data_IF_827809672726
#
_entry.id   IF_827809672726
#
_cell.length_a   1.000
_cell.length_b   1.000
_cell.length_c   1.000
_cell.angle_alpha   90.00
_cell.angle_beta   90.00
_cell.angle_gamma   90.00
#
_symmetry.space_group_name_H-M   'P 1'
#
loop_
_entity.id
_entity.type
_entity.pdbx_description
1 polymer ?
#
# COMPACT_ATOMS: atom_id res chain seq x y z
N UNK A 1 -31.93 4.39 20.28
CA UNK A 1 -30.87 5.39 20.03
C UNK A 1 -29.34 4.36 20.13
N UNK A 2 -29.73 3.54 20.99
CA UNK A 2 -28.49 2.50 21.74
C UNK A 2 -28.28 1.38 20.68
N UNK A 3 -29.39 0.62 20.18
CA UNK A 3 -29.28 -0.69 19.36
C UNK A 3 -28.55 -0.46 17.97
N UNK A 4 -28.78 1.38 17.79
CA UNK A 4 -28.52 1.62 16.45
C UNK A 4 -26.94 2.21 16.80
N UNK A 5 -26.40 2.63 17.57
CA UNK A 5 -25.17 2.92 18.11
C UNK A 5 -24.31 1.56 18.07
N UNK A 6 -24.92 0.35 18.82
CA UNK A 6 -24.33 -0.60 18.58
C UNK A 6 -24.24 -1.39 17.58
N UNK A 7 -25.18 -1.67 16.90
CA UNK A 7 -25.06 -2.18 15.47
C UNK A 7 -24.05 -1.11 14.41
N UNK A 8 -23.94 -0.16 14.42
CA UNK A 8 -22.98 1.02 13.49
C UNK A 8 -21.48 0.70 14.07
N UNK A 9 -21.55 0.53 15.07
CA UNK A 9 -20.05 -0.39 16.43
C UNK A 9 -19.68 -1.19 15.43
N UNK A 10 -20.13 -2.12 16.04
CA UNK A 10 -20.13 -3.79 15.16
C UNK A 10 -19.93 -3.75 13.72
N UNK A 11 -20.67 -2.91 12.52
CA UNK A 11 -20.33 -2.54 11.14
C UNK A 11 -19.08 -1.98 10.89
N UNK A 12 -18.72 -1.11 11.50
CA UNK A 12 -17.16 -0.62 11.36
C UNK A 12 -16.04 -1.77 11.88
N UNK A 13 -16.42 -2.62 12.80
CA UNK A 13 -15.40 -3.29 13.39
C UNK A 13 -15.27 -4.31 12.37
N UNK A 14 -16.76 -4.84 11.87
CA UNK A 14 -16.20 -5.61 10.77
C UNK A 14 -16.13 -5.27 9.85
N UNK A 15 -16.18 -4.27 8.99
CA UNK A 15 -15.30 -3.18 7.76
C UNK A 15 -14.04 -3.58 7.91
N UNK A 16 -13.22 -3.30 9.19
CA UNK A 16 -12.00 -3.12 9.13
C UNK A 16 -11.32 -4.48 9.41
N UNK A 17 -11.97 -5.78 10.01
CA UNK A 17 -11.39 -7.39 10.14
C UNK A 17 -11.68 -7.38 8.15
N UNK A 18 -12.73 -6.90 7.48
CA UNK A 18 -13.05 -7.15 5.83
C UNK A 18 -11.94 -6.08 5.69
N UNK A 19 -11.75 -5.07 5.98
CA UNK A 19 -10.69 -4.88 4.99
C UNK A 19 -9.05 -5.45 5.20
N UNK A 20 -8.57 -5.55 6.86
CA UNK A 20 -7.58 -5.81 6.89
C UNK A 20 -7.24 -7.08 6.77
N UNK A 21 -8.20 -8.55 6.76
CA UNK A 21 -8.28 -9.43 5.99
C UNK A 21 -7.67 -9.70 4.41
N UNK A 22 -8.35 -8.47 3.55
CA UNK A 22 -8.07 -8.59 2.05
C UNK A 22 -7.01 -7.91 1.56
N UNK A 23 -6.21 -6.80 2.44
CA UNK A 23 -5.30 -6.12 2.37
C UNK A 23 -4.06 -7.00 2.84
N UNK A 24 -4.05 -8.28 3.80
CA UNK A 24 -2.81 -8.81 3.96
C UNK A 24 -2.88 -10.35 4.28
N UNK A 25 -4.39 -11.28 4.60
CA UNK A 25 -4.78 -12.39 4.15
C UNK A 25 -4.89 -12.94 2.38
N UNK A 26 -5.37 -12.40 1.42
CA UNK A 26 -5.90 -12.61 0.45
C UNK A 26 -4.85 -12.03 -0.83
N UNK A 27 -4.15 -13.03 -1.34
CA UNK A 27 -2.96 -12.85 -2.53
C UNK A 27 -3.64 -12.17 -3.57
N UNK A 28 -5.07 -11.99 -3.86
CA UNK A 28 -5.85 -11.43 -5.25
C UNK A 28 -6.77 -10.46 -4.35
N UNK A 29 -6.90 -10.18 -3.47
CA UNK A 29 -7.99 -9.27 -2.83
C UNK A 29 -7.38 -7.70 -2.58
N UNK A 30 -8.29 -6.62 -3.88
CA UNK A 30 -7.46 -5.75 -2.99
C UNK A 30 -8.68 -4.98 -1.76
N UNK A 31 -8.04 -4.49 -0.85
CA UNK A 31 -8.37 -4.23 0.45
C UNK A 31 -9.24 -3.14 0.23
N UNK A 32 -10.37 -2.22 0.61
CA UNK A 32 -11.20 -1.15 0.14
C UNK A 32 -10.22 0.31 1.05
N UNK A 33 -9.61 0.17 2.07
CA UNK A 33 -9.45 1.13 2.51
C UNK A 33 -8.08 1.84 2.48
N UNK A 34 -7.08 0.66 1.88
CA UNK A 34 -5.61 1.25 2.03
C UNK A 34 -5.62 1.94 0.37
N UNK A 35 -6.20 1.26 -0.82
CA UNK A 35 -6.21 2.12 -1.92
C UNK A 35 -6.73 3.52 -1.56
N UNK A 36 -7.88 3.69 -1.17
CA UNK A 36 -8.69 4.51 -1.22
C UNK A 36 -7.55 5.94 -0.35
N UNK A 37 -7.34 5.42 0.88
CA UNK A 37 -6.47 6.37 1.57
C UNK A 37 -5.16 6.81 0.97
N UNK A 38 -4.64 5.62 0.12
CA UNK A 38 -3.15 6.04 -0.92
C UNK A 38 -4.07 7.16 -1.92
N UNK A 39 -5.20 6.75 -2.76
CA UNK A 39 -5.70 7.67 -3.40
C UNK A 39 -5.38 8.88 -3.51
N UNK A 40 -6.26 9.32 -1.78
CA UNK A 40 -6.33 10.66 -1.15
C UNK A 40 -5.14 11.51 -1.00
N UNK A 41 -4.16 10.79 -0.25
CA UNK A 41 -2.79 11.24 -0.23
C UNK A 41 -2.28 11.74 -1.29
N UNK A 42 -2.10 10.54 -2.05
CA UNK A 42 -1.63 10.95 -3.22
C UNK A 42 -2.16 12.39 -4.75
N UNK A 43 -3.55 12.59 -4.30
CA UNK A 43 -4.02 13.54 -4.79
C UNK A 43 -3.74 14.98 -3.97
N UNK A 44 -3.87 14.87 -2.88
CA UNK A 44 -3.53 15.80 -1.89
C UNK A 44 -1.97 16.25 -1.78
N UNK A 45 -1.31 15.48 -1.93
CA UNK A 45 0.35 15.57 -2.02
C UNK A 45 0.52 16.04 -3.40
N UNK A 46 -0.04 15.62 -4.52
CA UNK A 46 -0.31 15.93 -6.15
C UNK A 46 -0.20 17.25 -6.06
N UNK A 47 -1.26 17.83 -5.23
CA UNK A 47 -1.63 19.71 -5.12
C UNK A 47 -0.61 20.47 -5.18
N UNK A 48 0.53 19.75 -4.02
CA UNK A 48 1.36 20.73 -3.93
C UNK A 48 2.84 20.86 -4.83
N UNK A 49 3.11 21.84 -4.75
CA UNK A 49 4.61 22.08 -5.95
C UNK A 49 5.39 21.03 -5.87
N UNK A 50 6.30 20.85 -6.66
CA UNK A 50 6.85 19.24 -7.01
C UNK A 50 8.40 19.53 -6.69
N UNK A 51 8.48 20.25 -5.15
CA UNK A 51 9.45 20.31 -4.58
C UNK A 51 9.88 19.15 -3.89
N UNK A 52 10.89 18.46 -4.60
CA UNK A 52 12.31 16.99 -4.43
C UNK A 52 11.55 16.58 -3.64
N UNK A 53 11.92 17.03 -2.12
CA UNK A 53 11.74 16.39 -0.86
C UNK A 53 10.49 16.02 -0.03
N UNK A 54 9.27 16.43 -0.87
CA UNK A 54 7.79 15.78 -0.07
C UNK A 54 7.66 14.43 -0.84
N UNK A 55 8.12 14.70 -2.06
CA UNK A 55 7.61 13.53 -2.69
C UNK A 55 8.08 12.08 -2.25
N UNK A 56 9.45 12.00 -1.86
CA UNK A 56 9.55 10.62 -1.42
C UNK A 56 9.04 10.20 -0.09
N UNK A 57 8.19 11.37 0.46
CA UNK A 57 7.59 10.89 1.40
C UNK A 57 5.81 10.02 1.16
N UNK A 58 5.90 10.55 0.10
CA UNK A 58 4.07 9.90 0.06
C UNK A 58 4.16 8.28 0.25
N UNK A 59 5.27 7.09 0.23
CA UNK A 59 4.83 6.26 0.58
C UNK A 59 4.99 5.70 1.91
N UNK A 60 6.19 5.76 2.78
CA UNK A 60 5.90 5.87 4.09
C UNK A 60 4.89 6.36 4.91
N UNK A 61 4.46 7.89 4.66
CA UNK A 61 3.35 8.13 5.26
C UNK A 61 2.18 7.65 4.23
N UNK A 62 1.75 7.20 3.56
CA UNK A 62 0.67 6.92 2.92
C UNK A 62 0.77 5.92 3.80
N UNK A 63 1.80 4.76 3.99
CA UNK A 63 1.17 3.27 4.99
C UNK A 63 1.05 4.05 6.51
N UNK A 64 1.48 4.89 6.43
CA UNK A 64 1.20 5.51 8.11
C UNK A 64 0.00 5.84 8.51
N UNK A 65 -0.78 6.58 7.03
CA UNK A 65 -1.84 7.14 7.78
C UNK A 65 -3.32 6.11 7.26
N UNK A 66 -2.50 4.89 6.60
CA UNK A 66 -3.61 3.57 6.46
C UNK A 66 -3.49 2.86 7.85
N UNK A 67 -2.72 2.88 8.40
CA UNK A 67 -2.34 2.25 9.73
C UNK A 67 -3.14 2.96 10.87
N UNK A 68 -3.33 4.26 10.91
CA UNK A 68 -3.95 5.67 11.69
C UNK A 68 -5.45 5.49 11.08
N UNK A 69 -5.70 5.20 10.10
CA UNK A 69 -7.32 5.24 9.11
C UNK A 69 -7.50 4.00 9.97
N UNK A 70 -7.32 2.84 9.85
CA UNK A 70 -7.87 1.60 10.34
C UNK A 70 -7.66 1.72 11.93
N UNK A 71 -6.67 2.85 12.78
CA UNK A 71 -6.58 2.53 14.10
C UNK A 71 -7.93 3.88 14.79
N UNK A 72 -8.09 4.64 13.66
CA UNK A 72 -9.50 5.71 14.12
C UNK A 72 -10.76 5.02 14.07
N UNK A 73 -11.09 4.21 12.76
CA UNK A 73 -12.18 3.72 12.44
C UNK A 73 -12.37 2.26 13.77
N UNK A 74 -11.34 1.75 13.87
CA UNK A 74 -11.40 0.96 15.04
C UNK A 74 -11.90 1.35 16.81
N UNK A 75 -10.87 2.65 16.57
CA UNK A 75 -11.27 3.04 18.01
C UNK A 75 -13.15 3.71 17.85
N UNK A 76 -13.54 4.69 16.65
CA UNK A 76 -14.59 4.94 16.19
C UNK A 76 -15.59 3.59 16.85
N UNK A 77 -15.59 2.21 16.01
CA UNK A 77 -16.41 1.40 16.29
C UNK A 77 -16.11 0.74 17.43
N UNK A 78 -15.95 0.77 18.39
CA UNK A 78 -15.40 0.57 19.83
C UNK A 78 -16.36 1.75 21.05
N UNK A 79 -15.86 3.07 20.30
CA UNK A 79 -16.88 4.06 20.83
C UNK A 79 -18.07 3.90 20.75
N UNK A 80 -18.31 3.57 19.82
CA UNK A 80 -20.30 3.86 19.86
C UNK A 80 -21.16 2.26 20.27
N UNK A 81 -20.09 1.46 20.71
CA UNK A 81 -20.74 0.08 21.57
C UNK A 81 -20.37 0.44 22.66
N UNK A 82 -19.25 1.08 23.25
CA UNK A 82 -19.30 1.27 24.90
C UNK A 82 -20.42 2.45 24.95
N UNK A 83 -20.92 3.44 24.15
CA UNK A 83 -21.64 4.97 24.28
C UNK A 83 -22.91 4.02 24.52
N UNK A 84 -23.33 3.10 23.56
CA UNK A 84 -24.65 2.36 23.82
C UNK A 84 -24.81 1.89 25.00
N UNK A 85 -23.75 1.85 26.18
CA UNK A 85 -24.14 1.35 27.33
C UNK A 85 -23.59 1.97 28.56
N UNK A 86 -23.33 3.13 27.99
CA UNK A 86 -23.04 4.56 29.03
C UNK A 86 -24.27 4.85 29.80
N UNK A 87 -24.12 5.68 30.89
CA UNK A 87 -23.25 5.02 31.87
C UNK A 87 -23.46 4.02 32.61
N UNK A 88 -24.47 3.57 32.45
CA UNK A 88 -25.21 2.52 33.33
C UNK A 88 -24.42 0.87 33.22
N UNK A 89 -23.71 0.60 32.55
CA UNK A 89 -22.21 -0.35 32.10
C UNK A 89 -21.67 -0.34 32.98
N UNK A 90 -20.79 0.70 33.50
CA UNK A 90 -19.60 1.14 33.70
C UNK A 90 -19.57 1.67 35.41
N UNK A 91 -18.49 1.25 36.04
CA UNK A 91 -18.43 2.05 37.15
C UNK A 91 -17.24 2.98 37.43
N UNK A 92 -17.17 3.94 37.73
CA UNK A 92 -15.84 5.05 37.82
C UNK A 92 -15.17 5.33 39.39
N UNK A 93 -13.71 5.65 38.37
CA UNK A 93 -13.19 5.99 39.85
C UNK A 93 -13.51 7.37 40.69
N UNK A 94 -13.61 7.09 41.61
CA UNK A 94 -14.15 8.29 42.92
C UNK A 94 -13.17 9.82 42.59
N UNK A 95 -11.87 9.61 42.05
CA UNK A 95 -11.24 10.58 41.56
C UNK A 95 -11.95 11.31 40.60
N UNK A 96 -12.97 11.27 39.81
CA UNK A 96 -13.43 11.62 38.16
C UNK A 96 -14.48 11.93 38.96
N UNK A 97 -14.77 13.76 38.61
CA UNK A 97 -15.62 14.62 38.86
C UNK A 97 -17.01 14.48 37.84
N UNK A 98 -18.19 14.11 38.48
CA UNK A 98 -19.53 13.42 37.93
C UNK A 98 -20.30 14.66 36.64
N UNK A 99 -19.82 15.77 37.24
CA UNK A 99 -19.92 17.35 36.86
C UNK A 99 -19.72 17.06 35.16
N UNK A 100 -18.04 16.75 34.57
CA UNK A 100 -16.98 17.20 34.07
C UNK A 100 -17.51 15.18 32.84
N UNK A 101 -18.06 14.75 33.26
CA UNK A 101 -18.92 13.62 32.55
C UNK A 101 -19.33 13.80 31.40
N UNK A 102 -19.59 13.28 30.12
CA UNK A 102 -20.02 13.03 28.87
C UNK A 102 -19.64 11.31 27.94
N UNK A 103 -20.69 11.22 28.04
CA UNK A 103 -20.96 9.46 28.00
C UNK A 103 -19.67 9.18 26.68
N UNK A 104 -19.93 10.01 25.72
CA UNK A 104 -19.59 10.23 24.25
C UNK A 104 -18.01 10.39 24.46
N UNK A 105 -17.26 10.97 25.51
CA UNK A 105 -15.91 11.55 25.58
C UNK A 105 -15.38 10.20 26.11
N UNK A 106 -16.04 9.80 27.10
CA UNK A 106 -15.68 8.81 28.35
C UNK A 106 -15.72 7.59 27.72
N UNK A 107 -16.48 7.32 26.50
CA UNK A 107 -16.97 6.04 25.56
C UNK A 107 -15.22 6.00 24.80
N UNK A 108 -15.02 7.32 23.99
CA UNK A 108 -14.00 7.30 23.20
C UNK A 108 -12.36 6.98 24.00
N UNK A 109 -12.23 7.68 25.00
CA UNK A 109 -11.33 7.64 25.99
C UNK A 109 -11.43 6.03 26.12
N UNK A 110 -12.16 5.14 26.94
CA UNK A 110 -12.23 3.86 27.33
C UNK A 110 -12.10 3.01 26.19
N UNK A 111 -12.22 3.47 24.78
CA UNK A 111 -11.77 2.68 23.76
C UNK A 111 -10.25 2.89 23.48
N UNK A 112 -9.73 4.29 23.31
CA UNK A 112 -8.32 4.74 23.37
C UNK A 112 -7.16 3.80 24.20
N UNK A 113 -8.18 3.81 25.82
CA UNK A 113 -6.49 3.20 26.98
C UNK A 113 -7.32 1.62 26.48
N UNK A 114 -8.34 1.35 25.99
CA UNK A 114 -8.15 -0.72 25.53
C UNK A 114 -7.75 -1.21 24.25
N UNK A 115 -7.62 -0.60 23.52
CA UNK A 115 -7.44 -1.08 22.35
C UNK A 115 -5.74 -0.43 22.16
N UNK A 116 -5.48 0.16 22.77
CA UNK A 116 -3.75 0.59 23.38
C UNK A 116 -3.31 0.09 23.99
N UNK A 117 -4.19 -0.89 25.16
CA UNK A 117 -3.61 -1.60 25.74
C UNK A 117 -2.88 -0.74 27.08
N UNK A 118 -3.46 0.11 27.34
CA UNK A 118 -3.19 1.29 28.63
C UNK A 118 -3.26 1.11 30.14
N UNK A 119 -5.01 0.66 29.83
CA UNK A 119 -5.92 0.03 30.55
C UNK A 119 -5.65 1.22 32.35
N UNK A 120 -5.54 2.08 31.99
CA UNK A 120 -5.97 3.30 33.34
C UNK A 120 -6.60 2.41 34.62
N UNK A 121 -7.94 2.27 34.43
CA UNK A 121 -8.56 1.59 35.61
C UNK A 121 -9.61 2.55 36.10
N UNK A 122 -9.47 3.44 35.56
CA UNK A 122 -10.54 4.21 35.94
C UNK A 122 -11.98 4.46 35.82
N UNK A 123 -12.36 3.82 34.43
CA UNK A 123 -13.63 3.65 33.56
C UNK A 123 -13.28 1.71 33.65
N UNK A 124 -14.37 0.95 34.20
CA UNK A 124 -14.15 -0.46 34.47
C UNK A 124 -15.66 -0.68 34.14
N UNK A 125 -15.94 -1.60 33.83
CA UNK A 125 -16.98 -2.30 32.97
C UNK A 125 -17.59 -3.24 34.09
N UNK A 126 -18.66 -3.15 34.72
CA UNK A 126 -19.58 -3.93 35.46
C UNK A 126 -20.80 -4.85 34.78
N UNK A 127 -20.78 -5.10 33.67
CA UNK A 127 -21.85 -6.04 32.66
C UNK A 127 -20.62 -7.24 32.01
N UNK A 128 -21.31 -8.34 32.08
CA UNK A 128 -20.28 -9.39 31.95
C UNK A 128 -20.11 -9.30 30.54
N UNK A 129 -21.49 -8.76 29.65
CA UNK A 129 -20.93 -8.39 27.88
C UNK A 129 -19.91 -7.83 28.03
N UNK A 130 -19.82 -6.56 28.87
CA UNK A 130 -18.81 -5.30 28.67
C UNK A 130 -17.16 -6.06 29.52
N UNK A 131 -16.92 -6.85 30.19
CA UNK A 131 -15.97 -7.30 31.14
C UNK A 131 -15.45 -8.17 29.58
N UNK A 132 -16.15 -8.97 28.82
CA UNK A 132 -15.93 -9.81 27.82
C UNK A 132 -15.23 -9.25 26.47
N UNK A 133 -16.36 -7.94 26.18
CA UNK A 133 -15.70 -6.97 25.23
C UNK A 133 -14.32 -6.28 25.35
N UNK A 134 -13.95 -5.80 26.45
CA UNK A 134 -12.90 -5.24 26.59
C UNK A 134 -11.57 -5.91 26.51
N UNK A 135 -11.28 -6.96 26.70
CA UNK A 135 -10.32 -7.63 26.44
C UNK A 135 -10.40 -8.52 24.85
N UNK A 136 -11.42 -8.58 24.30
CA UNK A 136 -11.41 -8.59 22.34
C UNK A 136 -10.87 -7.57 22.29
N UNK A 137 -11.53 -6.37 22.70
CA UNK A 137 -10.99 -4.83 22.22
C UNK A 137 -9.52 -4.77 22.23
N UNK A 138 -8.71 -5.15 23.45
CA UNK A 138 -7.49 -5.49 23.33
C UNK A 138 -7.09 -5.94 22.83
N UNK A 139 -7.37 -7.65 22.51
CA UNK A 139 -7.16 -8.54 21.97
C UNK A 139 -6.83 -7.53 20.48
N UNK A 140 -7.86 -7.33 19.82
CA UNK A 140 -8.56 -6.71 18.53
C UNK A 140 -7.01 -5.81 17.85
N UNK A 141 -6.94 -4.77 19.26
CA UNK A 141 -5.82 -3.59 18.76
C UNK A 141 -4.33 -4.32 18.89
N UNK A 142 -4.06 -5.35 19.54
CA UNK A 142 -3.15 -6.14 19.54
C UNK A 142 -2.70 -6.66 18.11
N UNK A 143 -3.41 -7.61 17.48
CA UNK A 143 -4.15 -8.36 16.41
C UNK A 143 -3.63 -7.18 14.76
N UNK A 144 -4.18 -5.74 15.43
CA UNK A 144 -4.65 -4.99 14.40
C UNK A 144 -2.83 -4.34 13.83
N UNK A 145 -2.12 -3.81 14.88
CA UNK A 145 -1.06 -3.39 15.11
C UNK A 145 0.27 -4.33 14.79
N UNK A 146 -0.02 -5.74 15.02
CA UNK A 146 0.92 -7.06 14.29
C UNK A 146 0.86 -6.76 13.02
N UNK A 147 -0.73 -6.81 12.36
CA UNK A 147 -1.06 -7.24 10.93
C UNK A 147 -0.41 -5.48 10.29
N UNK A 148 -0.41 -4.35 11.03
CA UNK A 148 0.26 -3.26 10.33
C UNK A 148 1.65 -3.11 10.07
N UNK A 149 2.68 -4.00 11.24
CA UNK A 149 3.71 -3.93 11.25
C UNK A 149 4.18 -5.21 10.21
N UNK A 150 3.50 -6.11 9.95
CA UNK A 150 3.58 -7.30 8.96
C UNK A 150 3.45 -6.21 7.45
N UNK A 151 2.58 -5.49 7.47
CA UNK A 151 2.38 -5.30 6.03
C UNK A 151 3.60 -4.30 5.57
N UNK A 152 3.92 -3.61 6.45
CA UNK A 152 5.13 -2.50 6.40
C UNK A 152 6.48 -3.53 5.93
N UNK A 153 6.24 -4.64 6.80
CA UNK A 153 7.75 -5.63 6.57
C UNK A 153 7.41 -6.71 4.94
N UNK A 154 6.20 -6.41 4.98
CA UNK A 154 6.11 -7.55 3.41
C UNK A 154 6.71 -6.05 2.00
N UNK A 155 6.12 -4.95 2.38
CA UNK A 155 6.13 -3.87 1.46
C UNK A 155 7.41 -3.48 0.57
N UNK A 156 8.39 -3.61 2.33
CA UNK A 156 9.83 -3.11 1.88
C UNK A 156 10.83 -3.82 0.81
N UNK A 157 10.58 -5.37 0.79
CA UNK A 157 11.21 -6.08 -0.32
C UNK A 157 11.12 -6.17 -1.56
N UNK A 158 8.86 -6.08 -1.61
CA UNK A 158 8.84 -5.38 -3.17
C UNK A 158 9.07 -4.17 -3.94
N UNK A 159 9.44 -3.11 -2.48
CA UNK A 159 9.89 -2.04 -3.35
C UNK A 159 11.35 -2.38 -3.61
N UNK A 160 11.68 -2.80 -2.69
CA UNK A 160 13.21 -3.15 -3.19
C UNK A 160 13.95 -4.12 -4.09
N UNK A 161 12.96 -4.94 -4.60
CA UNK A 161 13.30 -5.48 -5.94
C UNK A 161 13.11 -4.76 -7.04
N UNK A 162 11.87 -4.09 -7.01
CA UNK A 162 11.36 -2.73 -8.02
C UNK A 162 12.58 -2.10 -8.43
N UNK A 163 13.65 -1.58 -7.38
CA UNK A 163 14.49 -0.52 -7.67
C UNK A 163 15.75 -1.52 -7.84
N UNK A 164 16.12 -2.98 -7.75
CA UNK A 164 17.09 -3.15 -8.15
C UNK A 164 16.90 -3.66 -9.75
N UNK A 165 15.88 -3.89 -10.25
CA UNK A 165 15.24 -4.08 -11.88
C UNK A 165 15.59 -2.53 -12.23
N UNK A 166 15.25 -1.46 -11.95
CA UNK A 166 15.05 -0.05 -12.48
C UNK A 166 16.51 0.08 -12.46
N UNK A 167 17.60 -0.09 -11.34
CA UNK A 167 19.23 0.00 -11.43
C UNK A 167 19.54 -0.95 -12.24
N UNK A 168 19.38 -2.20 -12.43
CA UNK A 168 19.72 -3.43 -13.96
C UNK A 168 19.38 -2.73 -15.04
N UNK A 169 18.26 -1.85 -15.43
CA UNK A 169 17.65 -1.45 -16.66
C UNK A 169 18.70 -0.11 -16.99
N UNK A 170 18.93 0.25 -16.15
CA UNK A 170 20.06 1.98 -16.22
C UNK A 170 21.14 2.04 -16.16
N UNK A 171 21.99 0.60 -15.36
CA UNK A 171 23.07 0.30 -15.44
C UNK A 171 23.11 0.03 -17.24
N UNK A 172 22.43 -1.48 -17.54
CA UNK A 172 22.45 -1.55 -18.73
C UNK A 172 22.33 -0.27 -20.01
N UNK A 173 21.90 0.43 -20.39
CA UNK A 173 21.32 1.18 -20.51
C UNK A 173 22.60 2.50 -20.56
N UNK A 174 23.00 2.97 -19.42
CA UNK A 174 24.52 3.83 -19.20
C UNK A 174 25.75 3.04 -20.00
N UNK A 175 26.01 1.80 -19.78
CA UNK A 175 27.09 0.60 -20.33
C UNK A 175 26.84 1.01 -21.92
N UNK A 176 25.61 1.12 -22.80
CA UNK A 176 25.07 1.23 -23.92
C UNK A 176 25.02 1.73 -24.66
N UNK A 177 24.88 3.27 -23.56
CA UNK A 177 24.87 4.88 -23.96
C UNK A 177 26.68 5.52 -24.22
N UNK A 178 27.63 4.60 -23.52
CA UNK A 178 29.20 4.64 -23.70
C UNK A 178 29.42 4.11 -24.66
N UNK A 179 29.22 3.05 -25.11
CA UNK A 179 29.49 2.95 -26.44
C UNK A 179 28.50 2.25 -27.76
N UNK A 180 28.80 3.29 -28.28
CA UNK A 180 26.94 3.46 -29.68
C UNK A 180 26.93 1.84 -30.20
N UNK A 181 28.22 1.50 -30.24
CA UNK A 181 28.72 0.33 -31.84
C UNK A 181 28.12 -1.06 -30.67
N UNK A 182 27.38 -0.98 -29.75
CA UNK A 182 27.54 -1.83 -28.74
C UNK A 182 25.93 -2.98 -28.89
N UNK A 183 25.66 -3.77 -29.69
CA UNK A 183 25.10 -3.82 -30.67
C UNK A 183 23.71 -4.92 -29.43
N UNK A 184 22.92 -5.05 -29.90
CA UNK A 184 21.87 -5.85 -28.97
C UNK A 184 22.32 -7.09 -28.92
N UNK A 185 22.95 -8.10 -30.22
CA UNK A 185 23.42 -9.21 -30.13
C UNK A 185 24.56 -9.39 -29.22
N UNK A 186 25.53 -8.50 -28.73
CA UNK A 186 26.37 -8.80 -27.72
C UNK A 186 26.04 -8.27 -26.14
N UNK A 187 24.77 -8.00 -25.94
CA UNK A 187 24.32 -8.26 -24.51
C UNK A 187 23.80 -9.81 -24.39
N UNK A 188 24.43 -10.20 -23.48
CA UNK A 188 24.27 -11.83 -23.20
C UNK A 188 22.37 -12.05 -23.24
N UNK A 189 22.35 -13.04 -23.02
CA UNK A 189 20.54 -14.11 -23.67
C UNK A 189 20.53 -13.51 -21.63
N UNK A 190 21.29 -13.95 -20.82
CA UNK A 190 21.01 -14.30 -19.66
C UNK A 190 20.81 -12.90 -18.44
N UNK A 191 20.97 -11.97 -19.44
CA UNK A 191 20.99 -10.62 -18.60
C UNK A 191 19.45 -10.25 -19.14
N UNK A 192 18.66 -10.39 -20.53
CA UNK A 192 17.86 -10.44 -21.05
C UNK A 192 16.74 -11.04 -20.43
N UNK A 193 16.93 -12.15 -20.61
CA UNK A 193 15.74 -13.22 -19.62
C UNK A 193 15.70 -12.78 -17.78
N UNK A 194 16.93 -12.75 -17.64
CA UNK A 194 16.93 -12.25 -15.70
C UNK A 194 16.28 -10.44 -15.70
N UNK A 195 16.03 -9.65 -16.93
CA UNK A 195 15.07 -8.29 -16.81
C UNK A 195 13.82 -9.07 -17.01
N UNK A 196 13.47 -9.65 -17.80
CA UNK A 196 12.40 -10.41 -18.25
C UNK A 196 11.82 -10.89 -17.05
N UNK A 197 12.11 -11.61 -16.31
CA UNK A 197 11.95 -12.22 -15.05
C UNK A 197 11.59 -11.15 -13.71
N UNK A 198 12.61 -10.62 -13.85
CA UNK A 198 12.52 -9.37 -13.07
C UNK A 198 10.82 -8.37 -12.94
N UNK A 199 10.86 -7.91 -14.49
CA UNK A 199 9.73 -7.58 -14.86
C UNK A 199 8.35 -8.32 -14.31
N UNK A 200 8.48 -9.73 -14.79
CA UNK A 200 7.02 -10.77 -14.19
C UNK A 200 7.11 -10.44 -12.56
N UNK A 201 8.23 -10.58 -11.93
CA UNK A 201 8.52 -10.14 -10.27
C UNK A 201 7.63 -9.09 -10.32
N UNK A 202 8.32 -8.02 -10.44
CA UNK A 202 7.66 -6.52 -10.33
C UNK A 202 6.12 -6.47 -10.65
N UNK A 203 5.41 -7.79 -11.81
CA UNK A 203 3.72 -7.35 -12.41
C UNK A 203 3.43 -8.23 -11.31
N UNK A 204 3.97 -9.12 -10.57
CA UNK A 204 3.75 -9.68 -9.15
C UNK A 204 3.12 -9.00 -8.02
N UNK A 205 4.28 -8.42 -7.49
CA UNK A 205 4.55 -7.16 -6.70
C UNK A 205 3.39 -6.54 -6.63
N UNK A 206 3.02 -5.89 -8.18
CA UNK A 206 1.71 -5.16 -8.26
C UNK A 206 0.71 -5.69 -7.63
N UNK A 207 0.18 -6.53 -8.08
CA UNK A 207 -1.30 -7.51 -7.63
C UNK A 207 -1.02 -7.58 -6.23
N UNK A 208 0.41 -8.33 -5.79
CA UNK A 208 0.25 -8.19 -4.04
C UNK A 208 0.26 -7.49 -3.56
N UNK A 209 0.33 -6.31 -3.71
CA UNK A 209 0.84 -5.29 -2.76
C UNK A 209 0.88 -3.81 -4.04
N UNK A 210 -0.58 -3.46 -4.20
CA UNK A 210 -0.94 -2.39 -5.11
C UNK A 210 -0.80 -1.07 -4.72
N UNK A 211 -0.49 -0.70 -2.55
CA UNK A 211 0.14 0.20 -2.10
C UNK A 211 1.65 0.53 -2.81
N UNK A 212 2.36 -0.33 -3.53
CA UNK A 212 3.39 -0.26 -3.75
C UNK A 212 3.62 0.91 -5.29
N UNK A 213 2.74 1.15 -5.78
CA UNK A 213 1.82 1.73 -7.21
C UNK A 213 2.45 3.30 -6.60
N UNK A 214 1.36 3.46 -5.57
CA UNK A 214 1.83 5.27 -4.46
C UNK A 214 3.65 5.84 -3.95
N UNK A 215 4.59 4.99 -4.16
CA UNK A 215 5.30 4.72 -3.97
C UNK A 215 6.59 5.34 -4.89
N UNK A 216 6.86 7.04 -4.91
CA UNK A 216 7.97 7.54 -5.45
C UNK A 216 9.47 7.22 -5.41
N UNK A 217 10.53 6.74 -6.27
CA UNK A 217 11.67 7.06 -5.86
C UNK A 217 11.87 8.14 -6.78
N UNK A 218 13.00 8.63 -6.04
CA UNK A 218 13.92 9.93 -6.25
C UNK A 218 14.38 10.16 -7.12
N UNK A 219 15.55 9.05 -7.60
CA UNK A 219 16.38 9.18 -8.63
C UNK A 219 15.69 8.31 -9.92
N UNK A 220 15.77 8.84 -10.96
CA UNK A 220 15.92 8.39 -12.19
C UNK A 220 15.52 7.28 -12.52
N UNK A 221 17.56 6.93 -12.17
CA UNK A 221 17.64 5.31 -12.53
C UNK A 221 17.25 4.99 -11.65
N UNK A 222 16.53 4.62 -10.76
CA UNK A 222 16.06 3.59 -9.47
C UNK A 222 14.83 3.60 -9.88
N UNK A 223 14.20 4.43 -10.29
CA UNK A 223 12.71 4.50 -11.00
C UNK A 223 12.11 3.46 -12.05
N UNK A 224 11.38 2.48 -11.47
CA UNK A 224 11.10 1.65 -12.58
C UNK A 224 9.89 2.27 -13.93
N UNK A 225 9.31 3.49 -13.39
CA UNK A 225 8.35 3.84 -13.98
C UNK A 225 9.49 4.58 -15.27
N UNK A 226 10.70 5.02 -14.74
CA UNK A 226 11.40 5.65 -15.79
C UNK A 226 12.02 4.74 -16.86
N UNK A 227 12.64 3.52 -16.40
CA UNK A 227 13.07 2.56 -16.76
C UNK A 227 12.36 1.99 -17.78
N UNK A 228 11.19 1.71 -17.64
CA UNK A 228 10.28 0.85 -18.60
C UNK A 228 9.98 1.07 -19.91
N UNK A 229 10.18 2.56 -20.06
CA UNK A 229 10.54 2.83 -21.64
C UNK A 229 11.71 2.53 -21.86
N UNK A 230 13.08 1.71 -21.59
CA UNK A 230 14.19 1.42 -21.54
C UNK A 230 13.95 -0.23 -22.00
N UNK A 231 13.45 -0.77 -21.23
CA UNK A 231 13.11 -2.29 -21.26
C UNK A 231 12.19 -2.23 -22.43
N UNK A 232 11.25 -1.91 -23.34
CA UNK A 232 10.58 -1.71 -24.24
C UNK A 232 11.06 -1.57 -25.13
N UNK A 233 11.97 -0.76 -25.63
CA UNK A 233 12.70 -0.32 -26.30
C UNK A 233 14.16 -1.63 -26.71
N UNK A 234 14.63 -2.47 -25.26
CA UNK A 234 15.48 -3.41 -25.73
C UNK A 234 14.75 -4.44 -26.39
N UNK A 235 13.19 -4.82 -25.67
CA UNK A 235 12.78 -6.15 -25.89
C UNK A 235 12.27 -6.16 -27.88
N UNK A 236 12.22 -4.55 -28.14
CA UNK A 236 12.25 -4.38 -29.48
C UNK A 236 13.14 -4.75 -29.77
N UNK A 237 14.06 -4.34 -29.59
CA UNK A 237 15.70 -4.31 -30.45
C UNK A 237 16.11 -5.52 -30.38
N UNK A 238 15.61 -6.49 -29.34
CA UNK A 238 16.64 -7.43 -29.36
C UNK A 238 15.13 -8.82 -30.11
N UNK A 239 13.82 -8.49 -30.44
CA UNK A 239 12.95 -9.02 -30.85
C UNK A 239 13.45 -9.22 -32.41
N UNK A 240 14.27 -7.74 -32.73
CA UNK A 240 14.82 -7.69 -34.43
C UNK A 240 16.58 -8.48 -34.52
N UNK A 241 16.63 -8.87 -33.83
CA UNK A 241 17.83 -9.80 -34.05
C UNK A 241 18.11 -10.84 -34.63
N UNK A 242 18.93 -11.27 -35.37
CA UNK A 242 19.31 -12.09 -36.33
C UNK A 242 19.17 -13.36 -36.04
N UNK A 243 19.66 -13.42 -34.68
CA UNK A 243 20.24 -14.73 -33.58
C UNK A 243 18.57 -14.74 -32.86
N UNK A 244 18.37 -16.23 -33.28
CA UNK A 244 17.15 -16.67 -32.62
C UNK A 244 17.12 -16.72 -30.86
N UNK A 245 17.98 -17.07 -30.33
CA UNK A 245 18.37 -16.80 -28.99
C UNK A 245 17.85 -15.55 -28.35
N UNK A 246 18.36 -14.25 -28.58
CA UNK A 246 18.23 -13.30 -28.75
C UNK A 246 16.97 -12.81 -28.95
N UNK A 247 16.50 -12.95 -29.94
CA UNK A 247 14.74 -12.78 -30.11
C UNK A 247 13.91 -13.35 -29.46
N UNK A 248 14.34 -14.63 -29.52
CA UNK A 248 13.35 -15.38 -27.93
C UNK A 248 13.18 -14.44 -26.58
N UNK A 249 14.73 -14.55 -26.60
CA UNK A 249 14.58 -13.56 -25.00
C UNK A 249 14.15 -12.09 -25.44
N UNK A 250 14.01 -11.40 -26.39
CA UNK A 250 13.18 -10.14 -26.94
C UNK A 250 11.73 -10.48 -26.65
N UNK A 251 11.09 -11.90 -27.42
CA UNK A 251 9.60 -11.80 -26.95
C UNK A 251 9.27 -11.80 -25.53
N UNK A 252 10.13 -12.80 -25.03
CA UNK A 252 9.76 -13.06 -23.40
C UNK A 252 9.64 -11.46 -22.59
N UNK A 253 10.54 -10.91 -23.25
CA UNK A 253 10.87 -9.32 -22.36
C UNK A 253 9.73 -8.67 -22.92
N UNK A 254 8.76 -8.22 -23.82
CA UNK A 254 7.59 -7.69 -24.75
C UNK A 254 6.68 -8.42 -23.94
N UNK A 255 6.56 -9.93 -23.63
CA UNK A 255 5.27 -10.22 -22.96
C UNK A 255 5.16 -10.00 -21.63
N UNK A 256 6.13 -9.65 -21.35
CA UNK A 256 6.13 -9.24 -19.51
C UNK A 256 5.76 -7.59 -19.20
N UNK A 257 6.57 -6.84 -20.39
CA UNK A 257 6.54 -5.39 -20.19
C UNK A 257 5.05 -5.14 -20.59
N UNK A 258 3.82 -6.41 -21.25
CA UNK A 258 3.27 -5.66 -22.22
C UNK A 258 1.81 -6.22 -20.76
N UNK A 259 2.11 -7.67 -19.96
CA UNK A 259 1.83 -8.09 -18.90
C UNK A 259 1.20 -7.03 -17.58
N UNK A 260 2.93 -6.46 -17.84
CA UNK A 260 3.01 -5.50 -16.77
C UNK A 260 1.92 -4.41 -16.56
N UNK A 261 2.18 -3.84 -18.08
CA UNK A 261 1.36 -2.43 -18.46
C UNK A 261 -0.24 -2.79 -18.34
N UNK A 262 -0.67 -4.01 -18.86
CA UNK A 262 -2.11 -4.44 -18.68
C UNK A 262 -2.67 -4.29 -17.26
N UNK A 263 -1.83 -4.65 -16.15
CA UNK A 263 -2.10 -4.50 -14.98
C UNK A 263 -2.03 -3.26 -14.57
N UNK A 264 -1.00 -2.47 -14.82
CA UNK A 264 -0.77 -0.85 -14.98
C UNK A 264 -2.43 -0.39 -14.93
N UNK A 265 -2.55 -0.29 -16.39
CA UNK A 265 -4.15 0.15 -17.19
C UNK A 265 -5.19 -0.30 -15.96
N UNK A 266 -5.47 -1.59 -15.92
CA UNK A 266 -6.27 -2.24 -15.52
C UNK A 266 -6.66 -1.88 -13.71
N UNK A 267 -5.07 -1.76 -12.59
CA UNK A 267 -6.12 -1.32 -11.91
C UNK A 267 -5.68 0.50 -10.92
N UNK A 268 -5.23 1.07 -12.27
CA UNK A 268 -4.60 2.12 -11.95
C UNK A 268 -4.88 3.58 -12.58
N UNK A 269 -4.04 3.23 -13.82
CA UNK A 269 -3.89 4.60 -14.83
C UNK A 269 -5.49 4.53 -15.89
N UNK A 270 -6.54 3.22 -15.77
CA UNK A 270 -7.51 3.74 -16.75
C UNK A 270 -7.34 4.25 -17.83
N UNK A 271 -6.67 4.14 -18.88
CA UNK A 271 -6.61 4.50 -19.88
C UNK A 271 -6.91 4.01 -20.92
N UNK A 272 -7.19 2.39 -21.63
CA UNK A 272 -7.88 1.78 -22.61
C UNK A 272 -6.60 1.92 -23.66
N UNK A 273 -5.23 2.13 -23.44
CA UNK A 273 -4.19 2.41 -24.31
C UNK A 273 -3.70 1.15 -24.47
N UNK A 274 -2.57 1.54 -25.97
CA UNK A 274 -1.37 0.14 -26.08
C UNK A 274 -0.31 0.57 -24.96
N UNK A 275 0.45 -0.87 -24.78
CA UNK A 275 1.60 -0.85 -23.97
C UNK A 275 2.38 0.77 -23.84
N UNK A 276 2.77 1.18 -25.27
CA UNK A 276 4.09 2.07 -24.65
C UNK A 276 2.80 3.48 -24.12
N UNK A 277 1.73 4.20 -24.58
CA UNK A 277 1.15 4.65 -23.78
C UNK A 277 0.62 4.77 -22.28
N UNK A 278 0.27 3.23 -21.94
CA UNK A 278 0.32 3.10 -20.37
C UNK A 278 1.85 3.51 -19.91
N UNK A 279 3.04 3.22 -20.12
CA UNK A 279 4.35 3.27 -20.04
C UNK A 279 4.81 4.65 -19.66
N UNK A 280 4.43 5.55 -21.35
CA UNK A 280 4.15 6.46 -21.18
C UNK A 280 3.60 7.38 -19.86
N UNK A 281 2.65 6.94 -19.32
CA UNK A 281 1.42 7.47 -18.59
C UNK A 281 1.64 7.09 -16.98
N UNK A 282 2.34 6.03 -16.84
CA UNK A 282 3.32 5.50 -15.72
C UNK A 282 4.44 6.50 -15.42
N UNK A 283 5.14 6.60 -16.46
CA UNK A 283 6.38 7.66 -15.49
C UNK A 283 6.43 9.07 -15.54
N UNK A 284 4.58 9.69 -16.09
CA UNK A 284 4.60 10.87 -16.06
C UNK A 284 3.50 10.78 -14.97
N UNK A 285 2.91 9.84 -14.70
CA UNK A 285 2.03 9.89 -13.03
C UNK A 285 3.29 9.98 -11.92
N UNK A 286 4.32 9.46 -12.27
CA UNK A 286 5.05 9.28 -11.19
C UNK A 286 6.06 10.70 -11.36
N UNK A 287 6.32 11.77 -12.33
CA UNK A 287 6.90 12.60 -12.64
C UNK A 287 8.43 12.25 -13.33
N UNK A 288 8.32 10.97 -13.83
CA UNK A 288 9.99 11.04 -14.48
C UNK A 288 9.72 11.70 -16.17
N UNK A 289 9.66 12.44 -16.80
CA UNK A 289 10.09 13.31 -17.77
C UNK A 289 10.94 13.53 -18.22
N UNK A 290 11.50 13.21 -19.36
CA UNK A 290 13.28 13.83 -20.05
C UNK A 290 11.89 15.31 -20.75
#
# INVERSE_FOLDING_TARGET
MEWTATVAGIALIAVIVRDVFHTLFHPIGHGSIAPTVMKLIWRLLGLLPPQRRIASLTGPLGIAMVVLAWGVIAVAGWTLIYWAQMPEGFAYGTELDPNERHDIVDSLYLSLVTIGTLGFGDVVPTSVTLRLAAPIEALFGFMLLTAAVSWVLEIYPALHRRRVLALQLSTLRRAREGDPVLPIDSVPVEVLTSLAAGIVEARNDFTQYSATYYFRDLETDASLAASLEYATQLAAEAMASAQDHVRTAGRLMKIAVDSLAELLDQEFLQLGGDTDAVVQAYAVDHRHIN
#
